data_IF_170616909578
#
_entry.id   IF_170616909578
#
_cell.length_a   1.000
_cell.length_b   1.000
_cell.length_c   1.000
_cell.angle_alpha   90.00
_cell.angle_beta   90.00
_cell.angle_gamma   90.00
#
_symmetry.space_group_name_H-M   'P 1'
#
loop_
_entity.id
_entity.type
_entity.pdbx_description
1 polymer ?
#
# COMPACT_ATOMS: atom_id res chain seq x y z
N UNK A 1 -5.28 -6.71 20.90
CA UNK A 1 -6.09 -5.86 19.86
C UNK A 1 -4.66 -5.67 18.82
N UNK A 2 -4.91 -6.86 17.61
CA UNK A 2 -4.02 -6.52 15.97
C UNK A 2 -4.70 -5.90 15.02
N UNK A 3 -3.71 -4.61 15.09
CA UNK A 3 -4.02 -3.87 13.98
C UNK A 3 -4.33 -5.04 12.42
N UNK A 4 -5.00 -4.58 11.69
CA UNK A 4 -5.01 -4.94 10.06
C UNK A 4 -3.36 -5.79 9.42
N UNK A 5 -3.79 -6.93 9.33
CA UNK A 5 -2.88 -8.09 8.57
C UNK A 5 -2.19 -7.46 7.27
N UNK A 6 -1.14 -7.09 6.77
CA UNK A 6 -0.40 -7.06 5.59
C UNK A 6 -0.10 -9.03 4.98
N UNK A 7 -0.88 -9.10 3.89
CA UNK A 7 -0.52 -10.29 3.17
C UNK A 7 0.09 -10.27 1.94
N UNK A 8 0.88 -11.26 1.23
CA UNK A 8 0.58 -11.32 0.00
C UNK A 8 -0.70 -10.63 -0.94
N UNK A 9 -0.73 -10.48 -2.08
CA UNK A 9 -2.05 -10.37 -2.71
C UNK A 9 -2.06 -12.08 -3.27
N UNK A 10 -3.34 -12.19 -3.23
CA UNK A 10 -3.84 -13.94 -3.88
C UNK A 10 -3.24 -13.64 -5.76
N UNK A 11 -2.57 -14.39 -6.08
CA UNK A 11 -2.00 -14.86 -7.01
C UNK A 11 -3.54 -15.00 -8.24
N UNK A 12 -4.09 -13.85 -8.76
CA UNK A 12 -4.88 -13.53 -9.53
C UNK A 12 -4.59 -12.72 -10.45
N UNK A 13 -4.93 -12.93 -11.91
CA UNK A 13 -4.78 -11.89 -12.69
C UNK A 13 -6.06 -11.02 -13.09
N UNK A 14 -6.40 -10.45 -12.17
CA UNK A 14 -7.10 -9.14 -12.41
C UNK A 14 -5.97 -7.86 -12.04
N UNK A 15 -4.99 -8.21 -11.29
CA UNK A 15 -3.83 -6.81 -11.44
C UNK A 15 -2.90 -6.47 -12.24
N UNK A 16 -3.03 -5.60 -13.12
CA UNK A 16 -2.19 -5.43 -14.30
C UNK A 16 -1.05 -4.12 -13.00
N UNK A 17 -0.11 -5.37 -12.70
CA UNK A 17 1.64 -4.36 -12.54
C UNK A 17 2.13 -3.39 -13.24
N UNK A 18 1.62 -2.89 -14.21
CA UNK A 18 1.70 -1.70 -15.14
C UNK A 18 1.49 -0.29 -14.45
N UNK A 19 -0.41 -1.09 -14.35
CA UNK A 19 -0.79 0.70 -13.43
C UNK A 19 -0.71 0.74 -12.20
N UNK A 20 -0.60 -0.44 -11.60
CA UNK A 20 -0.13 -0.36 -10.07
C UNK A 20 1.14 0.11 -9.96
N UNK A 21 2.01 0.05 -10.46
CA UNK A 21 3.79 0.29 -10.85
C UNK A 21 3.63 1.96 -11.03
N UNK A 22 2.97 1.67 -12.30
CA UNK A 22 2.79 3.47 -12.57
C UNK A 22 2.09 4.27 -11.57
N UNK A 23 1.43 3.90 -10.95
CA UNK A 23 0.31 4.44 -9.93
C UNK A 23 1.43 5.05 -8.60
N UNK A 24 1.71 3.91 -7.93
CA UNK A 24 3.33 3.99 -7.13
C UNK A 24 4.01 4.74 -7.27
N UNK A 25 4.28 5.16 -8.53
CA UNK A 25 5.54 6.03 -8.97
C UNK A 25 5.52 7.58 -8.84
N UNK A 26 3.58 7.73 -9.76
CA UNK A 26 3.50 8.65 -9.44
C UNK A 26 3.15 9.46 -8.17
N UNK A 27 2.81 8.53 -7.48
CA UNK A 27 2.81 9.35 -5.73
C UNK A 27 4.46 9.56 -5.53
N UNK A 28 5.38 9.10 -5.35
CA UNK A 28 6.35 8.99 -5.11
C UNK A 28 7.28 10.52 -5.52
N UNK A 29 6.70 10.45 -6.82
CA UNK A 29 7.21 11.94 -7.71
C UNK A 29 6.55 13.09 -7.27
N UNK A 30 5.64 12.62 -6.37
CA UNK A 30 5.06 14.34 -5.95
C UNK A 30 5.46 14.10 -3.68
N UNK A 31 5.96 13.26 -4.00
CA UNK A 31 6.64 13.33 -2.16
C UNK A 31 8.05 14.00 -2.47
N UNK A 32 8.71 13.09 -2.92
CA UNK A 32 10.39 13.77 -3.45
C UNK A 32 11.01 13.63 -2.01
N UNK A 33 10.75 12.67 -1.04
CA UNK A 33 11.60 12.65 -0.25
C UNK A 33 12.07 11.70 0.35
N UNK A 34 13.42 11.51 0.81
CA UNK A 34 14.37 10.16 1.35
C UNK A 34 12.89 9.57 2.22
N UNK A 35 13.48 8.41 2.09
CA UNK A 35 12.21 7.21 3.05
C UNK A 35 10.86 6.93 2.58
N UNK A 36 10.47 7.58 1.88
CA UNK A 36 9.06 7.39 0.97
C UNK A 36 8.51 6.05 -0.07
N UNK A 37 7.77 5.21 0.32
CA UNK A 37 7.87 4.29 -0.40
C UNK A 37 6.29 3.62 -0.24
N UNK A 38 5.85 3.03 -1.41
CA UNK A 38 4.59 2.47 -1.75
C UNK A 38 4.47 1.19 -2.06
N UNK A 39 3.42 0.74 -1.77
CA UNK A 39 3.46 -1.22 -2.18
C UNK A 39 1.86 -1.38 -2.36
N UNK A 40 2.07 -2.48 -2.97
CA UNK A 40 0.03 -2.96 -2.94
C UNK A 40 0.21 -4.12 -2.92
N UNK A 41 -0.98 -4.30 -1.58
CA UNK A 41 -0.77 -5.84 -0.88
C UNK A 41 -2.13 -6.03 -0.45
N UNK A 42 -2.50 -7.17 0.24
CA UNK A 42 -3.54 -7.50 0.35
C UNK A 42 -3.93 -7.27 2.21
N UNK A 43 -4.32 -6.22 2.55
CA UNK A 43 -4.71 -5.77 3.86
C UNK A 43 -6.09 -6.54 4.55
N UNK A 44 -6.41 -7.33 5.32
CA UNK A 44 -7.51 -7.57 6.36
C UNK A 44 -7.00 -7.57 7.83
N UNK A 45 -8.02 -7.76 8.14
CA UNK A 45 -8.55 -7.93 9.85
C UNK A 45 -8.88 -9.38 10.36
N UNK A 46 -7.71 -10.12 11.17
CA UNK A 46 -8.05 -11.39 11.37
C UNK A 46 -8.75 -12.08 10.21
N UNK A 47 -9.39 -13.36 10.56
CA UNK A 47 -9.79 -13.77 9.20
C UNK A 47 -10.59 -13.22 8.35
N UNK A 48 -10.59 -12.20 8.37
CA UNK A 48 -11.88 -11.37 6.97
C UNK A 48 -11.10 -11.55 5.35
N UNK A 49 -12.54 -10.65 5.02
CA UNK A 49 -12.19 -10.82 3.75
C UNK A 49 -10.03 -9.56 3.47
N UNK A 50 -9.35 -10.42 2.63
CA UNK A 50 -8.50 -9.21 2.25
C UNK A 50 -8.75 -8.73 0.79
N UNK A 51 -8.24 -7.21 1.52
CA UNK A 51 -8.60 -6.52 0.36
C UNK A 51 -7.63 -6.03 -0.38
N UNK A 52 -7.06 -5.52 -1.76
CA UNK A 52 -5.77 -5.56 -2.47
C UNK A 52 -6.19 -3.84 -2.20
N UNK A 53 -4.81 -3.10 -1.52
CA UNK A 53 -4.65 -2.05 -0.85
C UNK A 53 -3.44 -1.35 -1.35
N UNK A 54 -3.56 0.18 -1.47
CA UNK A 54 -2.18 0.83 -1.89
C UNK A 54 -1.94 1.05 0.14
N UNK A 55 -0.60 0.83 0.19
CA UNK A 55 0.24 1.43 1.22
C UNK A 55 1.24 2.55 1.20
N UNK A 56 1.11 3.18 2.16
CA UNK A 56 2.53 4.55 1.56
C UNK A 56 2.88 4.86 3.07
N UNK A 57 4.21 4.85 3.05
CA UNK A 57 4.86 5.95 4.00
C UNK A 57 5.17 6.79 3.23
N UNK A 58 4.89 8.11 3.30
CA UNK A 58 5.23 9.53 2.88
C UNK A 58 5.38 10.38 4.15
N UNK A 59 6.83 10.81 4.25
CA UNK A 59 7.74 11.66 5.37
C UNK A 59 6.94 12.99 4.89
N UNK A 60 5.66 13.09 6.33
CA UNK A 60 4.97 15.12 6.20
C UNK A 60 6.27 15.68 6.42
N UNK A 61 6.59 16.83 5.40
CA UNK A 61 7.31 17.81 5.76
C UNK A 61 6.28 19.42 5.77
N UNK A 62 5.31 19.11 5.60
CA UNK A 62 4.00 20.42 5.69
C UNK A 62 2.67 20.02 5.22
N UNK A 63 1.75 20.60 6.00
CA UNK A 63 0.11 19.74 6.31
C UNK A 63 -0.09 21.20 4.66
N UNK A 64 -0.20 20.64 3.57
CA UNK A 64 -1.46 20.81 2.62
C UNK A 64 -1.88 19.30 2.41
N UNK A 65 -3.52 19.60 2.19
CA UNK A 65 -4.23 18.24 2.39
C UNK A 65 -3.85 17.51 1.01
N UNK A 66 -3.17 16.21 1.28
CA UNK A 66 -3.05 15.69 0.40
C UNK A 66 -4.20 15.02 -0.05
N UNK A 67 -4.09 15.62 -1.83
CA UNK A 67 -4.88 15.44 -3.10
C UNK A 67 -3.91 13.69 -3.65
N UNK A 68 -3.85 12.74 -3.35
CA UNK A 68 -3.71 11.61 -3.73
C UNK A 68 -4.82 11.73 -5.33
N UNK A 69 -3.94 11.13 -5.99
CA UNK A 69 -4.76 11.10 -7.50
C UNK A 69 -5.62 9.97 -7.28
N UNK A 70 -6.75 10.00 -7.95
CA UNK A 70 -7.66 8.24 -7.96
C UNK A 70 -6.83 6.90 -8.21
N UNK A 71 -6.89 5.98 -7.48
CA UNK A 71 -6.68 4.89 -7.60
C UNK A 71 -7.06 3.83 -8.64
N UNK A 72 -6.33 3.23 -9.41
CA UNK A 72 -7.03 2.17 -10.34
C UNK A 72 -8.17 1.31 -9.48
N UNK A 73 -8.90 1.19 -10.18
CA UNK A 73 -10.12 0.13 -9.90
C UNK A 73 -10.54 0.42 -7.93
N UNK A 74 -10.59 1.80 -7.97
CA UNK A 74 -10.97 2.33 -6.49
C UNK A 74 -10.24 1.85 -5.26
N UNK A 75 -9.10 1.28 -5.44
CA UNK A 75 -8.92 0.48 -4.38
C UNK A 75 -8.32 1.04 -3.10
N UNK A 76 -8.41 0.92 -1.66
CA UNK A 76 -8.44 1.69 -0.78
C UNK A 76 -6.84 2.08 -0.62
N UNK A 77 -6.47 3.63 -0.17
CA UNK A 77 -5.64 3.67 0.36
C UNK A 77 -5.38 3.91 1.77
N UNK A 78 -3.80 3.39 2.54
CA UNK A 78 -3.35 3.96 3.84
C UNK A 78 -2.58 4.30 3.45
N UNK A 79 -2.10 5.19 4.33
CA UNK A 79 -1.31 6.33 4.74
C UNK A 79 -0.68 6.18 6.34
N UNK A 80 0.56 6.21 6.46
CA UNK A 80 0.74 6.12 7.68
C UNK A 80 2.40 7.09 7.91
N UNK A 81 2.42 7.80 8.75
CA UNK A 81 4.21 7.84 9.08
C UNK A 81 4.56 7.35 9.52
N UNK A 82 4.70 6.32 10.35
CA UNK A 82 5.71 5.17 10.57
C UNK A 82 4.89 3.54 10.20
N UNK A 83 4.82 3.32 9.14
CA UNK A 83 4.93 1.95 9.05
C UNK A 83 5.69 1.12 8.84
N UNK A 84 6.08 0.55 9.81
CA UNK A 84 7.04 -0.88 9.87
C UNK A 84 6.19 -1.80 9.51
N UNK A 85 6.86 -2.50 8.63
CA UNK A 85 5.89 -3.73 7.52
C UNK A 85 6.31 -4.77 8.05
N UNK A 86 5.93 -5.50 9.03
CA UNK A 86 6.79 -7.24 9.17
C UNK A 86 6.18 -7.73 8.11
N UNK A 87 6.51 -8.44 7.06
CA UNK A 87 6.23 -9.58 6.59
C UNK A 87 6.95 -11.04 7.31
N UNK A 88 6.24 -11.65 7.97
CA UNK A 88 6.40 -13.18 7.81
C UNK A 88 6.63 -13.62 6.92
N UNK A 89 7.80 -14.23 6.56
CA UNK A 89 8.20 -14.90 5.34
C UNK A 89 7.60 -16.45 5.85
N UNK A 90 6.71 -16.89 5.16
CA UNK A 90 5.57 -18.02 5.06
C UNK A 90 6.63 -18.84 4.11
N UNK A 91 7.16 -20.15 5.56
CA UNK A 91 7.66 -21.12 4.88
C UNK A 91 7.02 -21.94 3.86
N UNK A 92 7.46 -22.02 3.03
CA UNK A 92 6.69 -23.08 1.87
C UNK A 92 6.98 -24.52 1.93
N UNK A 93 6.56 -25.25 2.94
CA UNK A 93 6.32 -26.51 2.62
C UNK A 93 6.68 -27.19 1.54
#
# INVERSE_FOLDING_TARGET
>A
MGGPGITPLPQITEFDVTDISNYITRILQQFDTQDTYGIFAGAGQGEGLIIPTFIFRLLWSNMEEISLPETPNHWPIWVYEDCILSADEFDTV
#
